data_IF_580121909632
#
_entry.id   IF_580121909632
#
_cell.length_a   1.000
_cell.length_b   1.000
_cell.length_c   1.000
_cell.angle_alpha   90.00
_cell.angle_beta   90.00
_cell.angle_gamma   90.00
#
_symmetry.space_group_name_H-M   'P 1'
#
loop_
_entity.id
_entity.type
_entity.pdbx_description
1 polymer ?
#
# COMPACT_ATOMS: atom_id res chain seq x y z
N UNK A 1 2.22 -20.29 6.63
CA UNK A 1 1.20 -20.31 6.22
C UNK A 1 1.18 -19.60 4.83
N UNK A 2 -0.05 -19.79 3.82
CA UNK A 2 -0.20 -19.02 2.24
C UNK A 2 -1.84 -18.87 1.81
N UNK A 3 -1.49 -17.71 1.32
CA UNK A 3 -2.70 -17.21 0.33
C UNK A 3 -2.34 -17.26 -0.99
N UNK A 4 -3.22 -17.82 -1.63
CA UNK A 4 -3.12 -17.61 -3.20
C UNK A 4 -4.39 -17.48 -3.47
N UNK A 5 -4.50 -16.34 -4.48
CA UNK A 5 -5.93 -15.80 -5.46
C UNK A 5 -5.68 -15.57 -6.64
N UNK A 6 -6.73 -16.77 -7.74
CA UNK A 6 -6.46 -16.43 -8.87
C UNK A 6 -7.95 -16.18 -9.37
N UNK A 7 -8.28 -15.22 -9.22
CA UNK A 7 -10.08 -14.61 -9.44
C UNK A 7 -10.17 -13.40 -10.40
N UNK A 8 -11.04 -13.86 -11.21
CA UNK A 8 -11.55 -12.43 -12.47
C UNK A 8 -12.99 -12.50 -11.76
N UNK A 9 -13.45 -10.93 -11.53
CA UNK A 9 -14.65 -10.42 -11.49
C UNK A 9 -14.52 -9.20 -12.48
N UNK A 10 -15.81 -9.58 -12.94
CA UNK A 10 -16.59 -8.17 -13.80
C UNK A 10 -17.23 -6.89 -13.09
N UNK A 11 -17.10 -5.97 -12.67
CA UNK A 11 -17.43 -4.61 -12.39
C UNK A 11 -17.82 -3.99 -13.04
N UNK A 12 -18.68 -2.75 -12.61
CA UNK A 12 -18.99 -1.72 -13.74
C UNK A 12 -17.81 -1.06 -13.89
N UNK A 13 -17.67 -1.25 -15.16
CA UNK A 13 -16.59 -0.18 -16.11
C UNK A 13 -15.45 -0.60 -15.75
N UNK A 14 -14.81 -1.91 -15.47
CA UNK A 14 -13.38 -2.81 -15.74
C UNK A 14 -13.57 -4.25 -15.06
N UNK A 15 -12.96 -4.95 -15.36
CA UNK A 15 -12.78 -6.42 -15.17
C UNK A 15 -11.30 -6.16 -14.01
N UNK A 16 -11.79 -7.08 -12.92
CA UNK A 16 -10.76 -7.26 -11.75
C UNK A 16 -9.90 -8.90 -12.23
N UNK A 17 -8.62 -8.75 -12.09
CA UNK A 17 -8.19 -9.87 -12.24
C UNK A 17 -6.70 -9.54 -11.43
N UNK A 18 -7.28 -10.39 -10.00
CA UNK A 18 -6.26 -10.43 -8.98
C UNK A 18 -5.43 -11.70 -9.00
N UNK A 19 -4.39 -11.58 -9.14
CA UNK A 19 -3.44 -13.06 -9.46
C UNK A 19 -2.66 -12.53 -8.01
N UNK A 20 -2.63 -12.79 -7.27
CA UNK A 20 -1.26 -12.42 -6.08
C UNK A 20 -1.05 -13.71 -4.97
N UNK A 21 -0.17 -13.54 -4.12
CA UNK A 21 -0.29 -14.74 -3.43
C UNK A 21 0.62 -14.08 -2.31
N UNK A 22 0.21 -14.25 -0.93
CA UNK A 22 0.95 -13.64 0.26
C UNK A 22 1.10 -14.29 1.51
N UNK A 23 2.38 -14.67 1.72
CA UNK A 23 3.19 -15.81 2.93
C UNK A 23 2.52 -15.20 4.49
N UNK A 24 3.44 -15.94 5.07
CA UNK A 24 3.30 -15.48 6.63
C UNK A 24 3.47 -14.64 7.20
N UNK A 25 3.31 -13.16 6.81
CA UNK A 25 3.93 -12.10 6.71
C UNK A 25 2.87 -11.26 6.42
N UNK A 26 2.69 -9.70 6.81
CA UNK A 26 2.24 -8.47 6.49
C UNK A 26 2.62 -8.16 5.28
N UNK A 27 1.68 -8.20 4.40
CA UNK A 27 1.50 -7.64 2.80
C UNK A 27 0.77 -6.38 2.54
N UNK A 28 1.36 -5.72 2.19
CA UNK A 28 0.21 -4.43 1.40
C UNK A 28 -0.09 -4.32 0.14
N UNK A 29 -0.93 -4.00 -0.03
CA UNK A 29 -1.49 -4.01 -1.66
C UNK A 29 -1.71 -2.56 -1.52
N UNK A 30 -0.95 -1.79 -2.66
CA UNK A 30 -1.11 -0.27 -2.38
C UNK A 30 -1.73 -0.44 -4.10
N UNK A 31 -2.49 0.73 -3.66
CA UNK A 31 -2.75 1.14 -5.32
C UNK A 31 -3.88 2.30 -5.25
N UNK A 32 -4.25 2.93 -5.82
CA UNK A 32 -5.38 4.06 -6.32
C UNK A 32 -6.69 3.73 -5.78
N UNK A 33 -7.13 4.94 -5.21
CA UNK A 33 -9.01 4.55 -5.27
C UNK A 33 -9.51 3.84 -6.24
N UNK A 34 -10.27 2.66 -5.99
CA UNK A 34 -11.45 2.42 -7.31
C UNK A 34 -10.77 1.59 -8.08
N UNK A 35 -9.23 0.91 -7.68
CA UNK A 35 -8.39 -0.02 -8.70
C UNK A 35 -8.72 -1.44 -8.50
N UNK A 36 -9.92 -1.85 -7.21
CA UNK A 36 -10.01 -3.02 -6.85
C UNK A 36 -9.73 -3.93 -5.69
N UNK A 37 -8.86 -3.12 -4.59
CA UNK A 37 -8.45 -3.66 -3.68
C UNK A 37 -9.17 -4.08 -2.38
N UNK A 38 -10.14 -2.95 -2.06
CA UNK A 38 -11.43 -3.71 -1.04
C UNK A 38 -12.33 -4.78 -1.86
N UNK A 39 -12.47 -5.01 -3.15
CA UNK A 39 -13.12 -5.71 -3.83
C UNK A 39 -12.21 -6.98 -3.72
N UNK A 40 -11.22 -6.97 -4.08
CA UNK A 40 -10.12 -8.49 -3.76
C UNK A 40 -11.25 -8.75 -2.53
N UNK A 41 -10.48 -8.46 -1.12
CA UNK A 41 -10.79 -8.89 0.25
C UNK A 41 -12.14 -9.08 0.30
N UNK A 42 -13.07 -8.48 -0.21
CA UNK A 42 -14.41 -9.44 -0.23
C UNK A 42 -15.07 -10.46 -1.15
N UNK A 43 -14.09 -10.79 -2.12
CA UNK A 43 -13.98 -12.27 -2.32
C UNK A 43 -13.25 -13.26 -2.17
N UNK A 44 -12.05 -12.63 -1.56
CA UNK A 44 -11.20 -13.75 -0.32
C UNK A 44 -12.52 -13.25 0.81
N UNK A 45 -13.16 -13.15 1.68
CA UNK A 45 -13.94 -13.60 2.60
C UNK A 45 -15.26 -13.85 2.15
N UNK A 46 -15.34 -13.75 1.27
CA UNK A 46 -16.76 -15.29 0.43
C UNK A 46 -18.16 -13.67 0.50
N UNK A 47 -17.45 -12.45 0.95
CA UNK A 47 -18.65 -11.80 0.70
C UNK A 47 -19.64 -11.13 -0.14
N UNK A 48 -18.51 -11.87 -1.65
CA UNK A 48 -18.78 -11.17 -2.99
C UNK A 48 -18.31 -12.29 -3.58
N UNK A 49 -19.18 -12.96 -4.42
CA UNK A 49 -18.84 -14.14 -5.37
C UNK A 49 -17.86 -14.20 -6.48
N UNK A 50 -16.43 -14.53 -6.62
CA UNK A 50 -15.81 -14.45 -7.93
C UNK A 50 -16.92 -14.58 -9.12
N UNK A 51 -16.46 -14.27 -10.40
CA UNK A 51 -16.75 -15.02 -11.77
C UNK A 51 -16.48 -15.95 -11.82
N UNK A 52 -15.11 -16.19 -11.91
CA UNK A 52 -13.80 -17.47 -12.11
C UNK A 52 -12.76 -17.24 -11.11
N UNK A 53 -12.05 -18.28 -11.10
CA UNK A 53 -10.87 -18.31 -10.69
C UNK A 53 -11.08 -19.40 -9.37
N UNK A 54 -9.93 -19.14 -8.47
CA UNK A 54 -9.64 -20.02 -7.35
C UNK A 54 -8.98 -19.19 -6.51
N UNK A 55 -9.35 -19.86 -5.03
CA UNK A 55 -8.81 -18.75 -3.70
C UNK A 55 -8.47 -20.27 -2.78
N UNK A 56 -7.36 -20.50 -2.50
CA UNK A 56 -6.74 -20.92 -1.62
C UNK A 56 -5.92 -20.30 0.07
N UNK A 57 -6.73 -20.86 0.93
CA UNK A 57 -5.72 -20.28 2.11
C UNK A 57 -5.19 -21.87 3.13
N UNK A 58 -3.56 -21.57 3.38
CA UNK A 58 -3.08 -23.12 3.55
C UNK A 58 -3.35 -24.41 3.07
N UNK A 59 -3.10 -24.21 1.82
CA UNK A 59 -3.58 -25.17 0.98
C UNK A 59 -5.27 -25.87 0.87
N UNK A 60 -6.01 -25.37 1.64
CA UNK A 60 -7.33 -25.10 1.56
C UNK A 60 -8.27 -24.32 0.56
N UNK A 61 -8.68 -24.95 0.02
CA UNK A 61 -9.81 -24.34 -1.18
C UNK A 61 -11.22 -23.59 -0.78
N UNK A 62 -10.48 -22.50 -0.63
CA UNK A 62 -12.22 -21.34 -0.24
C UNK A 62 -12.87 -21.24 -1.14
N UNK A 63 -12.79 -20.92 -2.36
CA UNK A 63 -13.68 -20.80 -3.85
C UNK A 63 -12.61 -21.64 -5.10
N UNK A 64 -13.69 -21.95 -5.68
CA UNK A 64 -13.06 -22.67 -7.22
C UNK A 64 -14.52 -22.75 -7.94
N UNK A 65 -14.37 -21.97 -8.30
CA UNK A 65 -15.53 -21.80 -9.57
C UNK A 65 -15.09 -23.45 -10.95
N UNK A 66 -14.73 -24.19 -11.11
CA UNK A 66 -14.30 -25.50 -11.59
C UNK A 66 -14.80 -26.64 -11.00
N UNK A 67 -14.45 -26.55 -9.86
CA UNK A 67 -15.01 -27.33 -8.56
C UNK A 67 -15.95 -26.87 -7.91
N UNK A 68 -17.05 -26.18 -8.52
CA UNK A 68 -18.19 -25.58 -7.54
C UNK A 68 -17.91 -25.51 -6.35
N UNK A 69 -16.72 -25.35 -5.98
CA UNK A 69 -16.42 -24.60 -4.55
C UNK A 69 -16.45 -23.22 -4.13
N UNK A 70 -17.17 -23.01 -2.96
CA UNK A 70 -17.86 -21.49 -2.48
C UNK A 70 -18.19 -21.71 -1.20
N UNK A 71 -17.02 -21.77 -0.30
CA UNK A 71 -17.61 -21.72 1.08
C UNK A 71 -18.26 -20.55 1.41
N UNK A 72 -18.58 -20.09 2.60
CA UNK A 72 -19.49 -19.04 2.95
C UNK A 72 -18.26 -18.48 4.01
N UNK A 73 -18.81 -17.33 4.44
CA UNK A 73 -17.42 -16.50 4.70
C UNK A 73 -17.16 -17.17 6.28
N UNK A 74 -17.99 -17.63 7.08
CA UNK A 74 -17.96 -18.21 8.61
C UNK A 74 -17.12 -19.39 8.20
N UNK A 75 -17.17 -19.77 7.07
CA UNK A 75 -16.26 -21.17 6.76
C UNK A 75 -14.89 -21.10 6.69
N UNK A 76 -14.04 -19.41 6.48
CA UNK A 76 -12.94 -19.24 5.60
C UNK A 76 -11.68 -19.50 6.51
N UNK A 77 -12.64 -19.05 7.96
CA UNK A 77 -11.54 -18.78 9.14
C UNK A 77 -10.52 -17.09 8.55
N UNK A 78 -11.25 -16.00 7.96
CA UNK A 78 -10.55 -14.76 7.68
C UNK A 78 -11.26 -13.88 8.67
N UNK A 79 -11.08 -13.04 9.21
CA UNK A 79 -11.03 -11.92 9.37
C UNK A 79 -10.51 -10.42 9.13
N UNK A 80 -12.38 -9.75 8.47
CA UNK A 80 -11.81 -8.68 7.72
C UNK A 80 -12.12 -7.21 8.64
N UNK A 81 -11.45 -6.10 8.83
CA UNK A 81 -11.67 -4.88 9.08
C UNK A 81 -12.19 -4.42 7.89
N UNK A 82 -13.30 -3.87 7.99
CA UNK A 82 -14.11 -2.69 6.73
C UNK A 82 -14.06 -1.18 7.28
N UNK A 83 -13.49 -0.46 6.43
CA UNK A 83 -12.99 0.43 6.21
C UNK A 83 -14.23 1.50 7.14
N UNK A 84 -15.20 1.43 7.85
CA UNK A 84 -16.02 2.14 8.78
C UNK A 84 -16.01 1.36 9.94
N UNK A 85 -15.35 0.48 10.26
CA UNK A 85 -15.39 -0.43 11.46
C UNK A 85 -16.43 -1.61 11.61
N UNK A 86 -17.46 -1.62 10.94
CA UNK A 86 -18.53 -2.16 11.18
C UNK A 86 -19.10 -2.91 12.41
N UNK A 87 -19.12 -2.12 13.23
CA UNK A 87 -19.61 -2.19 14.66
C UNK A 87 -20.98 -1.83 14.50
N UNK A 88 -21.64 -2.92 15.46
CA UNK A 88 -23.33 -3.05 15.73
C UNK A 88 -23.45 -1.83 16.97
N UNK A 89 -24.08 -1.04 16.42
CA UNK A 89 -24.42 0.34 17.04
C UNK A 89 -25.83 0.64 18.31
N UNK A 90 -26.18 -1.03 18.16
CA UNK A 90 -27.13 -0.92 19.91
C UNK A 90 -26.09 -2.15 20.37
N UNK A 91 -24.92 -2.85 20.23
CA UNK A 91 -24.26 -3.49 21.08
C UNK A 91 -22.93 -2.72 21.76
N UNK A 92 -22.41 -2.77 23.00
CA UNK A 92 -21.59 -2.46 23.86
C UNK A 92 -20.49 -3.19 23.22
N UNK A 93 -19.26 -2.37 23.63
CA UNK A 93 -18.19 -3.15 22.79
C UNK A 93 -18.16 -4.93 23.60
N UNK A 94 -18.12 -5.12 24.76
CA UNK A 94 -18.18 -6.30 24.94
C UNK A 94 -19.00 -7.40 23.77
N UNK A 95 -20.35 -7.16 23.67
CA UNK A 95 -21.25 -7.44 22.91
C UNK A 95 -20.51 -7.64 21.68
N UNK A 96 -20.14 -6.66 21.08
CA UNK A 96 -19.34 -6.30 19.90
C UNK A 96 -18.22 -7.75 19.61
N UNK A 97 -17.62 -7.61 20.64
CA UNK A 97 -16.62 -8.56 20.70
C UNK A 97 -17.05 -9.77 20.99
N UNK A 98 -17.91 -10.51 21.63
CA UNK A 98 -18.67 -11.69 21.25
C UNK A 98 -19.14 -12.02 20.48
N UNK A 99 -19.11 -11.34 19.63
CA UNK A 99 -19.87 -11.97 17.95
C UNK A 99 -19.44 -12.46 17.32
N UNK A 100 -17.81 -12.64 17.41
CA UNK A 100 -16.51 -12.94 17.00
C UNK A 100 -16.59 -14.35 17.69
N UNK A 101 -17.31 -14.62 18.58
CA UNK A 101 -16.84 -15.80 19.31
C UNK A 101 -18.11 -17.18 18.97
N UNK A 102 -19.22 -16.73 17.73
CA UNK A 102 -20.47 -17.16 17.37
C UNK A 102 -19.92 -18.53 17.26
N UNK A 103 -18.77 -19.37 16.78
CA UNK A 103 -18.52 -20.82 16.94
C UNK A 103 -18.14 -21.19 17.70
N UNK A 104 -18.20 -20.97 19.42
CA UNK A 104 -17.85 -21.27 20.40
C UNK A 104 -19.44 -21.74 21.23
N UNK A 105 -19.46 -22.59 21.31
CA UNK A 105 -20.29 -23.09 22.27
C UNK A 105 -20.47 -23.11 23.83
N UNK A 106 -19.36 -23.21 24.46
CA UNK A 106 -19.08 -23.20 25.97
C UNK A 106 -19.14 -21.41 26.46
N UNK A 107 -20.35 -21.04 27.22
CA UNK A 107 -19.84 -19.53 27.45
C UNK A 107 -19.08 -19.47 28.37
N UNK A 108 -18.13 -20.52 29.11
CA UNK A 108 -17.50 -19.64 29.85
C UNK A 108 -16.22 -19.50 29.28
N UNK A 109 -15.90 -20.33 28.47
CA UNK A 109 -14.90 -20.37 27.42
C UNK A 109 -14.68 -18.86 26.79
N UNK A 110 -16.15 -18.42 26.06
CA UNK A 110 -16.49 -17.20 25.56
C UNK A 110 -16.04 -15.85 26.18
N UNK A 111 -16.51 -15.91 27.19
CA UNK A 111 -16.10 -15.15 28.47
C UNK A 111 -14.95 -15.01 28.90
N UNK A 112 -14.44 -15.71 29.07
CA UNK A 112 -12.82 -15.67 29.27
C UNK A 112 -11.73 -15.00 28.02
N UNK A 113 -12.23 -15.79 26.88
CA UNK A 113 -11.68 -15.11 25.61
C UNK A 113 -11.79 -13.28 25.41
N UNK A 114 -13.34 -13.70 25.27
CA UNK A 114 -13.71 -11.97 25.57
C UNK A 114 -12.76 -10.74 26.78
N UNK A 115 -12.49 -11.29 27.66
CA UNK A 115 -11.94 -10.67 29.22
C UNK A 115 -10.51 -10.78 28.39
N UNK A 116 -9.78 -12.03 28.24
CA UNK A 116 -8.68 -11.56 27.40
C UNK A 116 -8.32 -10.36 26.51
N UNK A 117 -8.78 -10.92 25.42
CA UNK A 117 -8.76 -9.52 24.50
C UNK A 117 -9.04 -8.29 24.45
N UNK A 118 -10.33 -7.86 25.85
CA UNK A 118 -10.81 -6.77 26.23
C UNK A 118 -9.57 -6.18 26.72
N UNK A 119 -8.62 -7.12 27.84
CA UNK A 119 -7.19 -6.37 28.06
C UNK A 119 -6.01 -6.77 27.35
N UNK A 120 -6.19 -7.22 26.58
CA UNK A 120 -5.31 -7.05 25.81
C UNK A 120 -4.67 -5.55 24.27
N UNK A 121 -6.29 -5.41 23.79
CA UNK A 121 -6.62 -4.35 23.70
C UNK A 121 -7.05 -3.01 23.90
N UNK A 122 -7.06 -2.92 25.62
CA UNK A 122 -7.13 -1.62 26.36
C UNK A 122 -8.37 -1.31 26.57
N UNK A 123 -9.41 -2.26 26.28
CA UNK A 123 -10.72 -2.04 26.15
C UNK A 123 -11.30 -2.16 27.85
N UNK A 124 -10.97 -2.47 28.66
CA UNK A 124 -11.62 -3.25 29.77
C UNK A 124 -13.14 -1.54 30.22
N UNK A 125 -12.18 -0.74 30.85
CA UNK A 125 -12.90 0.38 31.27
C UNK A 125 -14.18 0.45 30.18
N UNK A 126 -14.25 0.36 28.96
CA UNK A 126 -15.03 0.64 27.77
C UNK A 126 -15.97 -0.27 27.32
N UNK A 127 -15.87 -1.79 28.27
CA UNK A 127 -16.47 -3.26 27.62
C UNK A 127 -18.13 -2.40 27.90
N UNK A 128 -19.24 -1.97 28.68
CA UNK A 128 -20.30 -1.39 28.67
C UNK A 128 -21.16 -0.30 28.07
N UNK A 129 -19.40 0.34 27.30
CA UNK A 129 -20.27 1.75 25.89
C UNK A 129 -20.25 0.98 25.05
N UNK A 130 -21.19 1.90 24.27
CA UNK A 130 -21.51 1.70 22.64
C UNK A 130 -20.89 2.51 21.87
N UNK A 131 -20.45 2.18 20.70
CA UNK A 131 -20.13 2.67 19.58
C UNK A 131 -20.33 3.94 19.65
N UNK A 132 -21.24 4.96 19.85
CA UNK A 132 -21.51 6.45 19.38
C UNK A 132 -20.45 6.95 21.09
N UNK A 133 -20.02 6.19 21.95
CA UNK A 133 -19.52 6.98 22.65
C UNK A 133 -18.12 6.60 23.20
N UNK A 134 -17.05 6.24 21.47
CA UNK A 134 -16.18 5.74 21.40
C UNK A 134 -15.30 6.65 20.26
N UNK A 135 -14.28 7.15 20.43
CA UNK A 135 -13.36 7.60 19.68
C UNK A 135 -13.23 7.01 19.16
N UNK A 136 -12.80 7.25 17.70
CA UNK A 136 -12.33 6.59 16.29
C UNK A 136 -11.31 5.26 16.83
N UNK A 137 -10.42 5.58 17.08
CA UNK A 137 -9.19 4.93 17.58
C UNK A 137 -10.06 3.31 18.36
N UNK A 138 -10.69 3.81 19.57
CA UNK A 138 -11.40 2.59 20.26
C UNK A 138 -12.17 2.15 19.71
N UNK A 139 -13.05 2.76 18.59
CA UNK A 139 -13.77 1.92 17.71
C UNK A 139 -12.96 1.21 16.78
N UNK A 140 -11.97 1.35 16.25
CA UNK A 140 -10.88 0.54 15.44
C UNK A 140 -10.94 -0.25 16.50
N UNK A 141 -10.30 -0.68 18.00
CA UNK A 141 -9.41 -1.24 18.74
C UNK A 141 -10.63 -2.08 18.91
N UNK A 142 -12.09 -1.85 19.19
CA UNK A 142 -12.96 -2.46 19.36
C UNK A 142 -13.01 -3.64 18.24
N UNK A 143 -13.49 -2.70 16.63
CA UNK A 143 -13.33 -3.55 15.79
C UNK A 143 -12.47 -4.87 15.59
N UNK A 144 -11.29 -4.29 15.43
CA UNK A 144 -9.87 -5.28 15.37
C UNK A 144 -10.28 -6.58 17.04
N UNK A 145 -10.65 -6.39 18.30
CA UNK A 145 -10.48 -7.35 19.42
C UNK A 145 -11.91 -8.15 18.62
N UNK A 146 -13.15 -8.26 18.28
CA UNK A 146 -13.99 -8.82 17.38
C UNK A 146 -13.41 -9.46 16.53
N UNK A 147 -12.83 -9.19 16.02
CA UNK A 147 -12.04 -10.14 14.84
C UNK A 147 -11.07 -11.34 15.14
N UNK A 148 -10.24 -10.32 15.99
CA UNK A 148 -8.62 -11.61 16.70
C UNK A 148 -9.68 -12.29 17.90
N UNK A 149 -10.34 -12.24 18.15
CA UNK A 149 -10.92 -13.12 19.72
C UNK A 149 -11.71 -14.18 18.57
N UNK A 150 -11.70 -14.09 17.19
CA UNK A 150 -12.03 -15.82 16.83
C UNK A 150 -10.60 -16.03 16.18
N UNK A 151 -9.56 -15.66 16.70
CA UNK A 151 -8.31 -16.61 15.93
C UNK A 151 -8.21 -16.90 14.64
N UNK A 152 -8.10 -15.95 13.77
CA UNK A 152 -8.62 -15.63 12.16
C UNK A 152 -7.54 -16.59 11.89
N UNK A 153 -7.09 -17.59 10.54
CA UNK A 153 -5.67 -18.06 9.85
C UNK A 153 -4.93 -16.96 8.81
N UNK A 154 -6.25 -15.83 8.57
CA UNK A 154 -5.73 -14.54 7.62
C UNK A 154 -6.60 -12.93 8.27
N UNK A 155 -5.57 -12.01 8.19
CA UNK A 155 -6.25 -11.10 9.00
C UNK A 155 -6.02 -10.21 7.57
N UNK A 156 -6.99 -9.34 7.59
CA UNK A 156 -7.69 -8.16 6.22
C UNK A 156 -7.90 -7.39 6.41
N UNK A 157 -7.05 -6.02 6.44
CA UNK A 157 -7.02 -4.55 6.98
C UNK A 157 -7.76 -3.84 5.71
N UNK A 158 -8.98 -2.97 5.52
CA UNK A 158 -9.41 -2.65 4.25
C UNK A 158 -9.34 -0.70 4.73
N UNK A 159 -8.10 0.07 4.27
CA UNK A 159 -8.00 0.84 4.27
C UNK A 159 -7.91 1.25 6.04
N UNK A 160 -7.65 1.01 7.33
CA UNK A 160 -7.79 1.00 8.43
C UNK A 160 -7.59 2.48 9.07
N UNK A 161 -7.16 3.36 8.26
CA UNK A 161 -6.63 4.79 8.54
C UNK A 161 -6.97 5.70 7.94
N UNK A 162 -8.03 5.14 7.24
CA UNK A 162 -8.49 6.45 6.39
C UNK A 162 -9.74 7.32 6.79
N UNK A 163 -10.53 7.04 8.50
CA UNK A 163 -11.51 7.24 9.13
C UNK A 163 -10.52 8.19 10.11
N UNK A 164 -9.40 8.40 10.36
CA UNK A 164 -8.82 8.68 11.38
C UNK A 164 -8.26 10.44 11.15
N UNK A 165 -8.22 11.24 11.90
CA UNK A 165 -7.18 12.31 12.13
C UNK A 165 -5.55 12.30 11.93
N UNK A 166 -5.17 13.28 11.96
CA UNK A 166 -3.34 12.62 11.48
C UNK A 166 -2.76 12.47 12.81
N UNK A 167 -3.42 13.12 14.19
CA UNK A 167 -2.33 12.75 14.93
C UNK A 167 -2.95 11.52 16.01
N UNK A 168 -4.04 11.19 15.57
CA UNK A 168 -4.89 9.43 16.30
C UNK A 168 -4.32 8.61 15.16
N UNK A 169 -3.92 8.60 13.79
CA UNK A 169 -3.21 7.85 13.15
C UNK A 169 -2.06 7.75 13.37
N UNK A 170 -1.35 8.29 13.68
CA UNK A 170 0.22 8.13 14.40
C UNK A 170 0.57 6.76 15.35
N UNK A 171 -0.95 7.48 16.48
CA UNK A 171 -1.00 6.57 17.66
C UNK A 171 -1.46 5.20 16.95
N UNK A 172 -2.32 4.61 16.32
CA UNK A 172 -3.44 3.54 15.88
C UNK A 172 -2.65 2.93 14.93
N UNK A 173 -1.57 3.73 13.83
CA UNK A 173 -0.38 3.00 13.07
C UNK A 173 0.44 1.97 13.84
N UNK A 174 1.32 2.62 15.09
CA UNK A 174 1.75 2.35 15.84
C UNK A 174 1.12 0.38 16.71
N UNK A 175 0.06 0.77 16.72
CA UNK A 175 -0.96 0.00 17.54
C UNK A 175 -0.79 -1.48 16.58
N UNK A 176 -1.42 -1.02 15.01
CA UNK A 176 -1.69 -2.06 14.02
C UNK A 176 -0.32 -2.58 13.69
N UNK A 177 0.60 -1.79 13.71
CA UNK A 177 2.63 -1.95 13.09
C UNK A 177 2.20 -3.43 14.42
N UNK A 178 2.34 -3.31 15.83
CA UNK A 178 2.98 -3.82 16.49
C UNK A 178 1.81 -5.22 16.97
N UNK A 179 0.50 -5.60 15.99
CA UNK A 179 -0.64 -6.20 16.11
C UNK A 179 -0.07 -6.91 14.84
N UNK A 180 0.33 -6.57 13.94
CA UNK A 180 0.71 -7.39 12.50
C UNK A 180 2.07 -8.17 12.99
N UNK A 181 3.02 -7.36 13.51
CA UNK A 181 4.56 -8.17 13.94
C UNK A 181 4.13 -9.46 14.92
N UNK A 182 3.50 -9.46 15.27
CA UNK A 182 2.92 -10.53 16.43
C UNK A 182 2.20 -11.42 15.77
N UNK A 183 1.16 -10.98 15.04
CA UNK A 183 0.00 -12.04 14.48
C UNK A 183 0.94 -13.26 13.50
N UNK A 184 0.75 -14.63 14.41
CA UNK A 184 0.69 -16.00 13.63
C UNK A 184 -0.12 -15.96 12.70
N UNK A 185 0.15 -15.33 11.29
CA UNK A 185 -0.74 -15.70 10.00
C UNK A 185 -0.65 -15.16 9.33
N UNK A 186 -1.24 -15.30 7.82
CA UNK A 186 -1.16 -14.17 7.06
C UNK A 186 -2.04 -13.15 7.23
N UNK A 187 -0.90 -11.68 6.72
CA UNK A 187 -2.06 -10.71 7.25
C UNK A 187 -2.04 -9.74 5.62
N UNK A 188 -2.97 -8.97 5.03
CA UNK A 188 -3.36 -8.17 4.36
C UNK A 188 -3.65 -6.72 4.59
N UNK A 189 -2.91 -5.79 4.37
CA UNK A 189 -3.41 -4.50 4.76
C UNK A 189 -3.34 -3.64 3.20
N UNK A 190 -4.65 -3.30 2.92
CA UNK A 190 -5.46 -2.73 1.66
C UNK A 190 -4.77 -0.85 2.39
N UNK A 191 -4.36 -0.03 1.01
CA UNK A 191 -3.94 1.10 1.73
C UNK A 191 -3.96 2.01 0.16
N UNK A 192 -4.28 3.60 0.06
CA UNK A 192 -3.47 4.07 -0.89
C UNK A 192 -2.00 5.18 -0.44
N UNK A 193 -1.75 4.72 0.68
CA UNK A 193 -0.88 5.48 1.53
C UNK A 193 0.70 4.74 1.48
N UNK A 194 1.33 4.62 0.50
CA UNK A 194 2.70 4.74 0.23
C UNK A 194 3.54 3.99 1.90
N UNK A 195 3.10 5.14 2.62
CA UNK A 195 4.25 5.42 3.92
C UNK A 195 3.26 4.59 4.84
N UNK A 196 2.09 4.58 4.73
CA UNK A 196 1.72 2.80 6.16
C UNK A 196 2.85 1.85 5.13
N UNK A 197 1.98 1.37 4.14
CA UNK A 197 2.68 0.22 3.37
C UNK A 197 3.96 -0.47 3.94
N UNK A 198 4.81 0.88 3.30
CA UNK A 198 6.15 1.11 3.83
C UNK A 198 6.76 0.50 4.90
N UNK A 199 6.07 1.17 5.84
CA UNK A 199 6.72 1.30 7.32
C UNK A 199 5.73 -0.45 8.30
N UNK A 200 4.68 -0.23 8.03
CA UNK A 200 3.97 -1.53 8.16
C UNK A 200 3.54 -3.02 7.43
N UNK A 201 4.57 -2.46 6.45
CA UNK A 201 4.34 -4.22 5.77
C UNK A 201 6.18 -4.94 5.16
N UNK A 202 5.94 -6.09 5.01
CA UNK A 202 7.34 -6.61 4.87
C UNK A 202 7.16 -6.62 3.32
N UNK A 203 6.33 -6.98 2.67
CA UNK A 203 5.62 -7.57 1.42
C UNK A 203 4.72 -6.72 0.89
N UNK A 204 4.81 -6.35 -0.70
CA UNK A 204 3.88 -4.98 -1.07
C UNK A 204 3.47 -6.25 -2.76
N UNK A 205 2.13 -5.61 -2.77
CA UNK A 205 1.48 -6.03 -4.22
C UNK A 205 0.64 -4.58 -4.73
N UNK A 206 1.21 -4.40 -5.72
CA UNK A 206 0.76 -3.10 -6.14
C UNK A 206 0.00 -3.18 -7.15
N UNK A 207 -1.01 -2.77 -7.04
CA UNK A 207 -2.44 -2.92 -8.07
C UNK A 207 -2.90 -1.42 -8.72
N UNK A 208 -3.40 -1.39 -10.26
CA UNK A 208 -3.94 -0.80 -10.71
C UNK A 208 -5.10 -1.26 -11.68
N UNK A 209 -6.27 -0.73 -12.01
CA UNK A 209 -7.05 -0.85 -12.99
C UNK A 209 -7.31 -3.05 -12.84
N UNK A 210 -7.48 -2.63 -11.97
CA UNK A 210 -7.93 -4.14 -11.61
C UNK A 210 -6.58 -5.55 -11.92
N UNK A 211 -5.77 -5.33 -12.08
CA UNK A 211 -4.74 -6.01 -12.32
C UNK A 211 -3.50 -5.69 -10.82
N UNK A 212 -2.72 -6.58 -10.89
CA UNK A 212 -1.39 -6.68 -10.35
C UNK A 212 -0.15 -6.50 -11.15
N UNK A 213 0.17 -5.31 -10.71
CA UNK A 213 1.37 -4.96 -11.73
C UNK A 213 2.98 -5.51 -11.24
N UNK A 214 3.23 -5.44 -9.64
CA UNK A 214 4.47 -5.47 -9.08
C UNK A 214 4.30 -6.34 -7.85
N UNK A 215 4.66 -7.64 -7.89
CA UNK A 215 5.19 -8.26 -5.99
C UNK A 215 6.11 -8.30 -5.99
N UNK A 216 6.53 -8.20 -4.88
CA UNK A 216 7.55 -8.40 -3.97
C UNK A 216 7.88 -7.79 -2.40
N UNK A 217 9.17 -7.76 -2.25
CA UNK A 217 9.63 -7.39 -0.77
C UNK A 217 9.41 -5.96 -0.98
N UNK A 218 8.65 -5.02 0.59
CA UNK A 218 8.14 -3.48 0.34
C UNK A 218 9.62 -2.65 -0.49
N UNK A 219 10.72 -2.74 0.32
CA UNK A 219 11.97 -2.31 -0.35
C UNK A 219 12.35 -2.29 -1.36
N UNK A 220 12.27 -3.55 -2.18
CA UNK A 220 12.54 -4.14 -3.56
C UNK A 220 11.07 -3.23 -4.21
N UNK A 221 10.22 -3.60 -4.55
CA UNK A 221 9.29 -2.76 -5.05
C UNK A 221 9.58 -1.30 -5.26
N UNK A 222 10.01 -0.81 -4.12
CA UNK A 222 10.18 0.90 -3.88
C UNK A 222 11.69 1.07 -4.81
N UNK A 223 12.60 0.14 -4.57
CA UNK A 223 13.70 0.10 -5.53
C UNK A 223 13.39 0.33 -6.68
N UNK A 224 12.66 -0.96 -7.31
CA UNK A 224 12.52 -1.41 -8.47
C UNK A 224 10.65 -1.45 -9.39
N UNK A 225 10.22 -0.32 -9.28
CA UNK A 225 8.69 -0.18 -9.73
C UNK A 225 8.61 -0.90 -10.87
N UNK A 226 9.63 -1.46 -11.72
CA UNK A 226 9.39 -1.95 -13.28
C UNK A 226 8.80 -1.00 -14.08
N UNK A 227 7.23 -0.67 -13.82
CA UNK A 227 6.56 0.14 -14.45
C UNK A 227 5.95 1.55 -14.71
N UNK A 228 5.90 2.83 -14.91
CA UNK A 228 5.09 3.63 -14.98
C UNK A 228 4.17 4.07 -14.08
N UNK A 229 3.16 3.26 -13.97
CA UNK A 229 2.18 3.06 -13.21
C UNK A 229 2.64 2.78 -11.28
N UNK A 230 3.01 1.52 -11.15
CA UNK A 230 3.75 1.32 -9.92
C UNK A 230 5.19 2.31 -9.46
N UNK A 231 5.83 2.77 -10.40
CA UNK A 231 6.62 4.12 -9.79
C UNK A 231 6.10 5.02 -9.65
N UNK A 232 4.67 5.84 -9.75
CA UNK A 232 3.64 6.80 -9.36
C UNK A 232 3.14 6.23 -8.17
N UNK A 233 2.58 5.60 -8.35
CA UNK A 233 2.30 4.88 -6.88
C UNK A 233 3.32 4.95 -5.53
N UNK A 234 3.83 4.40 -5.70
CA UNK A 234 5.22 4.20 -4.99
C UNK A 234 5.28 5.75 -4.35
N UNK A 235 5.28 6.46 -5.46
CA UNK A 235 5.43 8.40 -4.99
C UNK A 235 6.79 9.19 -6.18
N UNK A 236 7.37 8.08 -7.01
CA UNK A 236 7.94 8.44 -7.82
C UNK A 236 6.99 9.53 -8.80
N UNK A 237 7.76 11.16 -8.74
CA UNK A 237 7.18 12.21 -9.19
C UNK A 237 7.78 12.87 -10.90
N UNK A 238 8.84 12.32 -10.57
CA UNK A 238 9.57 12.46 -12.06
C UNK A 238 9.44 10.75 -12.74
N UNK A 239 8.66 11.07 -13.67
CA UNK A 239 8.97 10.08 -14.87
C UNK A 239 8.71 11.06 -16.08
N UNK A 240 10.15 10.31 -16.69
CA UNK A 240 10.90 11.10 -17.79
C UNK A 240 10.79 10.19 -18.82
N UNK A 241 9.92 10.71 -20.26
CA UNK A 241 10.15 9.48 -21.58
C UNK A 241 11.30 9.74 -22.36
N UNK A 242 11.99 8.54 -22.52
CA UNK A 242 13.04 8.26 -22.93
C UNK A 242 12.84 7.55 -23.68
N UNK A 243 14.30 7.15 -24.46
CA UNK A 243 14.56 6.02 -25.42
C UNK A 243 15.80 5.52 -25.57
N UNK A 244 16.01 3.89 -25.35
CA UNK A 244 16.76 3.93 -24.79
C UNK A 244 18.52 3.66 -25.87
N UNK A 245 19.40 3.92 -25.39
CA UNK A 245 20.66 4.13 -26.41
C UNK A 245 21.61 2.74 -26.19
N UNK A 246 21.61 2.44 -24.78
CA UNK A 246 22.74 0.89 -25.02
C UNK A 246 22.24 0.31 -23.77
N UNK A 247 23.03 -0.35 -23.07
CA UNK A 247 22.22 -1.56 -21.92
C UNK A 247 22.33 -1.07 -20.35
N UNK A 248 23.11 0.56 -20.29
CA UNK A 248 22.95 1.57 -19.05
C UNK A 248 22.80 2.79 -19.54
N UNK A 249 22.40 3.35 -20.69
CA UNK A 249 22.26 4.51 -21.16
C UNK A 249 20.81 4.85 -21.74
N UNK A 250 20.40 6.16 -21.41
CA UNK A 250 18.81 6.28 -21.95
C UNK A 250 18.91 7.75 -22.69
N UNK A 251 18.44 8.15 -23.11
CA UNK A 251 18.27 9.67 -23.88
C UNK A 251 16.37 10.28 -24.00
N UNK A 252 16.78 11.00 -23.65
CA UNK A 252 15.53 11.93 -22.70
C UNK A 252 14.93 12.49 -24.23
N UNK A 253 13.44 12.37 -23.85
CA UNK A 253 12.73 12.37 -25.05
C UNK A 253 12.36 14.05 -24.83
N UNK A 254 12.69 15.05 -26.06
CA UNK A 254 12.51 16.19 -26.23
C UNK A 254 14.05 17.14 -25.54
N UNK A 255 15.13 16.63 -25.14
CA UNK A 255 16.05 16.83 -24.68
C UNK A 255 17.35 15.76 -25.34
N UNK A 256 18.69 16.52 -25.88
CA UNK A 256 19.72 16.16 -25.81
C UNK A 256 20.59 15.33 -24.29
N UNK A 257 19.12 15.22 -23.53
CA UNK A 257 20.49 14.95 -21.67
C UNK A 257 20.33 13.02 -22.45
N UNK A 258 21.30 12.84 -22.10
CA UNK A 258 21.65 11.59 -21.71
C UNK A 258 22.12 11.29 -20.36
N UNK A 259 21.23 10.01 -20.12
CA UNK A 259 21.03 9.54 -18.78
C UNK A 259 21.81 7.96 -18.39
N UNK A 260 22.94 8.23 -17.55
CA UNK A 260 23.57 6.52 -17.33
C UNK A 260 22.73 5.69 -16.21
N UNK A 261 22.61 4.73 -16.17
CA UNK A 261 21.61 4.35 -14.94
C UNK A 261 22.67 2.93 -14.49
N UNK A 262 22.60 2.56 -13.37
CA UNK A 262 23.49 1.46 -12.70
C UNK A 262 23.08 0.36 -13.13
N UNK A 263 21.57 0.04 -12.74
CA UNK A 263 20.50 -1.02 -13.66
C UNK A 263 20.66 -1.33 -15.20
N UNK A 264 20.51 -2.13 -15.78
CA UNK A 264 20.35 -2.75 -17.44
C UNK A 264 18.82 -2.04 -17.62
N UNK A 265 18.98 -1.03 -18.42
CA UNK A 265 18.05 -0.83 -19.23
C UNK A 265 17.43 -1.77 -20.01
N UNK A 266 16.05 -2.14 -20.10
CA UNK A 266 15.33 -3.26 -20.63
C UNK A 266 15.00 -2.89 -22.01
N UNK A 267 15.16 -3.55 -22.88
CA UNK A 267 14.28 -3.06 -24.14
C UNK A 267 13.01 -2.40 -24.54
N UNK A 268 12.26 -2.90 -24.11
CA UNK A 268 10.35 -2.07 -23.86
C UNK A 268 10.98 -0.87 -22.82
N UNK A 269 12.01 -0.77 -22.75
CA UNK A 269 12.07 1.15 -21.53
C UNK A 269 12.03 2.25 -22.32
N UNK A 270 10.53 2.77 -22.18
CA UNK A 270 9.52 3.68 -22.36
C UNK A 270 10.06 5.54 -21.58
N UNK A 271 10.59 4.89 -20.29
CA UNK A 271 10.43 6.29 -19.52
C UNK A 271 11.64 6.10 -18.35
N UNK A 272 12.09 6.72 -17.33
CA UNK A 272 12.80 6.59 -16.32
C UNK A 272 12.33 7.11 -14.97
N UNK A 273 12.51 7.08 -13.85
CA UNK A 273 11.44 7.58 -12.64
C UNK A 273 12.88 7.80 -12.08
N UNK A 274 12.96 9.19 -11.26
CA UNK A 274 13.97 10.00 -10.72
C UNK A 274 12.79 10.32 -9.64
N UNK A 275 13.49 9.69 -8.47
CA UNK A 275 12.61 10.34 -6.79
C UNK A 275 12.99 11.77 -6.93
N UNK A 276 12.24 12.61 -5.99
CA UNK A 276 12.22 14.31 -6.46
C UNK A 276 13.93 14.28 -5.07
N UNK A 277 14.19 13.05 -4.10
CA UNK A 277 14.80 13.61 -2.96
C UNK A 277 15.93 13.40 -3.46
N UNK A 278 16.37 12.52 -4.73
CA UNK A 278 17.40 12.16 -5.36
C UNK A 278 18.22 13.05 -6.31
N UNK A 279 17.46 13.67 -6.50
CA UNK A 279 18.55 14.87 -7.15
C UNK A 279 18.89 15.77 -6.61
N UNK A 280 20.32 16.70 -6.97
CA UNK A 280 21.25 17.10 -6.03
C UNK A 280 21.80 18.43 -7.53
N UNK A 281 21.94 19.59 -6.36
CA UNK A 281 22.97 20.59 -7.48
C UNK A 281 24.32 19.83 -7.99
N UNK A 282 24.40 20.31 -9.41
CA UNK A 282 25.63 19.67 -9.98
C UNK A 282 26.38 20.54 -10.86
N UNK A 283 27.69 20.73 -11.22
CA UNK A 283 28.11 21.21 -12.13
C UNK A 283 27.32 21.11 -14.16
N UNK A 284 27.25 21.37 -15.22
CA UNK A 284 26.95 21.57 -16.04
C UNK A 284 28.29 20.06 -16.68
N UNK A 285 29.11 20.05 -16.45
CA UNK A 285 29.79 18.79 -16.97
C UNK A 285 29.60 17.64 -16.03
N UNK A 286 28.66 17.35 -15.20
CA UNK A 286 28.66 16.52 -14.15
C UNK A 286 27.99 14.91 -14.48
N UNK A 287 28.19 13.78 -14.58
CA UNK A 287 27.60 12.84 -14.95
C UNK A 287 25.86 12.81 -14.59
N UNK A 288 25.06 12.64 -15.64
CA UNK A 288 23.29 12.78 -15.67
C UNK A 288 22.90 14.01 -15.00
N UNK A 289 24.10 15.17 -15.28
CA UNK A 289 23.62 16.93 -15.27
C UNK A 289 22.36 16.97 -16.73
N UNK A 290 21.33 17.68 -15.66
CA UNK A 290 20.47 18.19 -16.39
C UNK A 290 20.13 19.63 -16.33
N UNK A 291 20.34 20.35 -17.17
CA UNK A 291 20.19 21.68 -17.10
C UNK A 291 18.70 21.80 -16.60
N UNK A 292 18.58 22.92 -15.44
CA UNK A 292 16.88 23.42 -15.49
C UNK A 292 16.90 24.71 -15.39
N UNK A 293 15.62 25.00 -15.47
CA UNK A 293 15.05 26.58 -15.54
C UNK A 293 14.11 26.40 -14.31
N UNK A 294 13.93 27.46 -12.85
CA UNK A 294 12.92 27.46 -12.05
C UNK A 294 11.80 27.90 -12.40
N UNK A 295 10.77 26.77 -12.09
CA UNK A 295 9.15 27.52 -12.91
C UNK A 295 8.47 28.22 -11.27
N UNK A 296 8.80 26.94 -9.69
CA UNK A 296 7.91 27.30 -9.03
C UNK A 296 8.64 26.60 -7.50
N UNK A 297 8.14 27.36 -6.68
CA UNK A 297 8.95 27.48 -5.22
C UNK A 297 8.07 27.19 -4.28
N UNK A 298 7.96 25.70 -3.40
CA UNK A 298 6.73 26.24 -2.28
C UNK A 298 7.98 25.93 -1.19
N UNK A 299 7.64 26.22 -0.32
CA UNK A 299 7.81 25.95 1.39
C UNK A 299 6.95 24.82 2.12
N UNK A 300 7.64 24.29 2.44
CA UNK A 300 7.17 22.97 3.69
C UNK A 300 7.26 23.59 4.87
N UNK A 301 6.74 22.84 6.41
CA UNK A 301 7.67 23.41 7.60
C UNK A 301 9.24 22.98 7.83
N UNK A 302 9.22 21.64 6.90
CA UNK A 302 10.78 20.97 6.77
C UNK A 302 11.72 20.96 5.17
N UNK A 303 11.28 21.41 4.51
CA UNK A 303 11.42 21.21 2.87
C UNK A 303 10.96 21.66 1.94
N UNK A 304 11.43 22.39 1.42
CA UNK A 304 11.06 22.34 0.22
C UNK A 304 10.90 21.91 -1.25
N UNK A 305 9.41 21.80 -1.82
CA UNK A 305 9.50 21.18 -3.08
C UNK A 305 9.70 22.27 -4.15
N UNK A 306 10.53 22.03 -4.64
CA UNK A 306 11.10 23.28 -6.45
C UNK A 306 10.49 22.28 -7.59
N UNK A 307 10.23 22.93 -8.53
CA UNK A 307 9.70 22.87 -9.91
C UNK A 307 10.53 23.40 -10.80
N UNK A 308 11.19 22.40 -11.94
CA UNK A 308 11.87 23.32 -13.08
C UNK A 308 11.27 22.55 -13.66
N UNK A 309 11.99 23.33 -15.05
CA UNK A 309 11.28 23.37 -16.53
C UNK A 309 12.73 22.29 -17.33
N UNK A 310 12.64 21.39 -17.56
CA UNK A 310 13.94 20.48 -18.29
C UNK A 310 14.12 21.30 -19.89
N UNK A 311 14.63 21.78 -20.55
CA UNK A 311 14.92 21.29 -22.26
C UNK A 311 13.81 20.42 -23.28
N UNK A 312 13.09 20.90 -24.01
CA UNK A 312 12.18 19.81 -24.33
C UNK A 312 10.79 20.12 -23.19
N UNK A 313 10.95 21.04 -22.28
CA UNK A 313 9.14 21.23 -21.54
C UNK A 313 9.02 20.17 -20.13
N UNK A 314 9.69 19.48 -20.31
CA UNK A 314 8.79 18.52 -19.74
C UNK A 314 9.49 18.83 -18.03
N UNK A 315 8.80 18.67 -16.82
CA UNK A 315 8.87 19.33 -15.21
C UNK A 315 9.53 18.28 -14.56
N UNK A 316 10.21 18.75 -13.89
CA UNK A 316 11.31 18.31 -12.61
C UNK A 316 10.85 18.51 -11.31
N UNK A 317 10.72 17.83 -10.32
CA UNK A 317 10.26 17.68 -8.75
C UNK A 317 11.40 17.58 -8.13
N UNK A 318 12.04 18.82 -7.54
CA UNK A 318 12.95 18.41 -6.36
C UNK A 318 12.76 18.65 -5.62
N UNK A 319 13.10 18.15 -4.25
CA UNK A 319 12.30 17.96 -2.57
C UNK A 319 13.43 18.37 -1.85
N UNK A 320 14.07 19.20 -1.33
CA UNK A 320 15.10 19.53 -0.54
C UNK A 320 14.99 20.21 0.84
N UNK A 321 15.81 19.49 1.92
CA UNK A 321 15.97 19.79 3.17
C UNK A 321 15.63 21.33 3.64
N UNK A 322 15.11 21.90 4.52
CA UNK A 322 15.80 22.94 4.55
C UNK A 322 16.97 23.37 5.44
N UNK A 323 17.76 22.42 5.87
CA UNK A 323 19.09 21.64 6.60
C UNK A 323 20.03 21.95 5.31
N UNK A 324 19.41 21.26 4.10
CA UNK A 324 20.76 21.29 3.38
C UNK A 324 20.97 22.46 2.64
N UNK A 325 20.03 23.28 2.32
CA UNK A 325 19.50 25.33 1.91
C UNK A 325 19.41 25.95 2.91
N UNK A 326 20.57 26.48 3.75
CA UNK A 326 20.37 27.61 4.76
C UNK A 326 19.98 28.62 4.18
N UNK A 327 19.08 29.12 3.31
CA UNK A 327 19.14 30.17 2.35
C UNK A 327 17.44 30.70 2.55
N UNK A 328 17.19 31.96 2.91
CA UNK A 328 15.39 31.85 3.11
C UNK A 328 14.82 32.38 1.91
N UNK A 329 15.75 32.14 0.56
CA UNK A 329 15.21 31.67 -0.80
C UNK A 329 16.12 30.60 -1.21
N UNK A 330 16.07 29.39 -1.82
CA UNK A 330 16.83 28.47 -2.61
C UNK A 330 17.22 29.67 -4.25
N UNK A 331 18.84 29.90 -4.02
CA UNK A 331 19.25 29.80 -5.28
C UNK A 331 19.21 28.59 -5.98
N UNK A 332 18.22 29.32 -7.46
CA UNK A 332 18.39 28.28 -8.24
C UNK A 332 19.26 27.49 -8.77
N UNK A 333 19.42 26.16 -8.66
CA UNK A 333 20.88 25.40 -9.88
C UNK A 333 20.52 25.80 -11.02
N UNK A 334 21.84 25.73 -11.58
CA UNK A 334 21.34 25.78 -12.92
C UNK A 334 21.62 24.37 -13.62
N UNK A 335 21.99 23.32 -12.80
CA UNK A 335 21.74 21.82 -12.92
C UNK A 335 21.53 20.96 -12.11
N UNK A 336 20.71 19.99 -11.98
CA UNK A 336 20.34 19.40 -11.20
C UNK A 336 21.00 17.75 -11.54
N UNK A 337 21.34 16.64 -10.90
CA UNK A 337 22.05 15.49 -11.52
C UNK A 337 21.27 14.24 -10.19
N UNK A 338 21.17 12.63 -10.98
CA UNK A 338 21.00 11.70 -10.21
C UNK A 338 21.91 10.67 -10.04
N UNK A 339 22.05 10.19 -9.00
CA UNK A 339 23.02 9.36 -9.10
C UNK A 339 22.69 7.91 -9.94
N UNK A 340 23.60 7.62 -10.75
CA UNK A 340 23.28 6.15 -11.77
C UNK A 340 22.28 5.14 -10.82
N UNK A 341 22.64 4.58 -9.49
CA UNK A 341 21.39 3.59 -8.97
C UNK A 341 20.47 4.10 -8.41
N UNK A 342 20.22 5.75 -8.63
CA UNK A 342 18.56 6.45 -8.11
C UNK A 342 17.71 6.50 -9.51
N UNK A 343 18.64 6.23 -10.39
CA UNK A 343 17.71 6.59 -11.54
C UNK A 343 16.51 4.80 -12.19
N UNK A 344 15.86 4.84 -12.15
CA UNK A 344 15.01 3.45 -12.06
C UNK A 344 14.41 2.94 -13.99
N UNK A 345 14.94 2.39 -14.42
CA UNK A 345 14.24 1.90 -16.17
C UNK A 345 12.72 1.38 -15.54
N UNK A 346 11.71 2.26 -16.60
CA UNK A 346 10.36 2.19 -16.07
C UNK A 346 9.64 1.66 -18.29
N UNK A 347 9.09 0.64 -17.67
CA UNK A 347 8.51 0.17 -18.89
C UNK A 347 6.79 0.62 -18.89
N UNK A 348 6.18 1.02 -20.06
CA UNK A 348 4.85 1.11 -19.75
C UNK A 348 4.11 0.05 -20.08
N UNK A 349 3.31 -0.73 -18.74
CA UNK A 349 2.51 -2.23 -19.06
C UNK A 349 1.20 -1.64 -19.94
N UNK A 350 0.96 -1.55 -20.95
CA UNK A 350 -0.06 -1.69 -22.25
C UNK A 350 -0.22 -2.38 -21.67
N UNK A 351 -2.01 -1.81 -21.35
CA UNK A 351 -3.21 -2.65 -20.81
C UNK A 351 -3.47 -3.43 -22.04
#
# INVERSE_FOLDING_TARGET
MSLEVHIEKKLNGFTLRSDLTAGNTATAILGASGCGKSMTLRCIAGIVKPDKGRILLDGRVLFDSEQHIDLPPQQRGVGLLFQNYALFPNMTVEQNILCGLNAEKDRAARKARCAEILRAMRLEELAGRRPAELSGGQQQRTALARILVGRPRLLMLDEPFSALDSYLREEVEGEVGSLLAGFEGTALLVTHNRDEAYRLCRDMIVMDSGRVLRTGTTKAVFADPRSTAAARLTGCKNILPCARVDAHTVRLTGCECLLHLAAEVPEGCTAVGIRAHDLAPCAAEALNALPVELLSASENPFDWNLIFRLPGGSRLWWKVSKTTLSVAEPAAPACLAALPGSIMPLTDVRA
#
